data_IF_163423153522
#
_entry.id   IF_163423153522
#
_cell.length_a   1.000
_cell.length_b   1.000
_cell.length_c   1.000
_cell.angle_alpha   90.00
_cell.angle_beta   90.00
_cell.angle_gamma   90.00
#
_symmetry.space_group_name_H-M   'P 1'
#
loop_
_entity.id
_entity.type
_entity.pdbx_description
1 polymer ?
#
# COMPACT_ATOMS: atom_id res chain seq x y z
N UNK A 1 13.23 -18.19 1.98
CA UNK A 1 12.19 -17.07 3.19
C UNK A 1 12.84 -15.92 3.28
N UNK A 2 14.43 -16.08 3.62
CA UNK A 2 15.25 -14.49 2.99
C UNK A 2 14.90 -13.98 2.25
N UNK A 3 14.53 -14.32 0.83
CA UNK A 3 14.52 -13.80 -0.56
C UNK A 3 13.19 -13.17 -0.77
N UNK A 4 12.02 -13.69 0.26
CA UNK A 4 11.22 -13.37 0.47
C UNK A 4 10.98 -12.22 1.23
N UNK A 5 11.58 -11.99 2.61
CA UNK A 5 11.75 -11.29 3.06
C UNK A 5 12.43 -10.38 2.74
N UNK A 6 13.14 -10.11 1.42
CA UNK A 6 13.93 -9.01 1.09
C UNK A 6 13.22 -8.54 0.10
N UNK A 7 12.51 -9.56 -1.30
CA UNK A 7 11.68 -8.74 -1.93
C UNK A 7 10.49 -8.55 -1.71
N UNK A 8 9.73 -8.85 -0.62
CA UNK A 8 8.33 -8.45 0.01
C UNK A 8 8.83 -7.28 0.44
N UNK A 9 10.30 -6.66 1.32
CA UNK A 9 10.29 -5.37 1.67
C UNK A 9 10.80 -4.23 0.66
N UNK A 10 11.23 -5.07 -0.08
CA UNK A 10 11.58 -4.25 -1.27
C UNK A 10 9.95 -3.53 -2.29
N UNK A 11 9.19 -4.60 -2.24
CA UNK A 11 8.16 -4.21 -3.35
C UNK A 11 6.99 -3.31 -1.74
N UNK A 12 7.30 -3.47 -0.70
CA UNK A 12 6.55 -2.36 0.42
C UNK A 12 7.39 -0.93 -0.10
N UNK A 13 8.55 -1.43 0.09
CA UNK A 13 9.30 0.45 -0.37
C UNK A 13 9.06 0.92 -1.54
N UNK A 14 8.66 0.11 -2.64
CA UNK A 14 8.13 0.56 -3.91
C UNK A 14 6.99 1.66 -3.85
N UNK A 15 5.90 0.83 -3.11
CA UNK A 15 4.28 0.88 -2.61
C UNK A 15 4.64 1.54 -1.93
N UNK A 16 5.32 2.52 -0.73
CA UNK A 16 5.12 3.63 -0.30
C UNK A 16 5.28 4.78 -0.82
N UNK A 17 6.78 4.74 -2.01
CA UNK A 17 6.59 5.74 -2.95
C UNK A 17 5.59 6.28 -3.67
N UNK A 18 4.41 5.12 -4.26
CA UNK A 18 3.09 5.30 -4.56
C UNK A 18 2.62 6.00 -4.07
N UNK A 19 2.34 5.83 -2.39
CA UNK A 19 1.27 5.99 -1.46
C UNK A 19 2.01 7.24 -1.07
N UNK A 20 2.86 7.79 -0.84
CA UNK A 20 3.18 9.04 -0.33
C UNK A 20 3.16 10.20 -1.52
N UNK A 21 3.90 9.54 -3.11
CA UNK A 21 3.17 10.75 -3.92
C UNK A 21 1.93 10.74 -4.20
N UNK A 22 1.08 9.91 -4.47
CA UNK A 22 -0.14 9.76 -4.91
C UNK A 22 -1.32 9.78 -4.09
N UNK A 23 -1.01 10.19 -2.86
CA UNK A 23 -1.85 10.22 -1.37
C UNK A 23 -1.47 11.76 -1.03
N UNK A 24 -0.31 12.50 -1.07
CA UNK A 24 0.34 13.63 -1.30
C UNK A 24 -0.57 14.99 -2.39
N UNK A 25 -0.58 14.14 -3.44
CA UNK A 25 -1.69 14.43 -4.78
C UNK A 25 -3.00 15.11 -4.41
N UNK A 26 -3.38 13.52 -3.64
CA UNK A 26 -5.16 13.64 -3.74
C UNK A 26 -5.44 14.64 -2.34
N UNK A 27 -4.54 14.43 -0.93
CA UNK A 27 -4.68 15.11 0.10
C UNK A 27 -4.28 16.70 -0.36
N UNK A 28 -3.04 16.92 -1.39
CA UNK A 28 -3.23 18.70 -1.07
C UNK A 28 -4.46 19.57 -1.69
N UNK A 29 -5.65 18.75 -2.58
CA UNK A 29 -6.38 19.32 -3.19
C UNK A 29 -7.42 19.53 -2.28
N UNK A 30 -7.77 18.77 -0.98
CA UNK A 30 -8.11 18.73 0.10
C UNK A 30 -7.96 19.77 1.52
N UNK A 31 -6.83 20.58 1.50
CA UNK A 31 -6.11 21.15 2.24
C UNK A 31 -6.87 22.59 2.01
N UNK A 32 -7.10 23.30 2.97
CA UNK A 32 -7.37 24.53 3.06
C UNK A 32 -6.77 25.11 4.28
N UNK A 33 -6.30 26.10 4.22
CA UNK A 33 -5.35 27.07 4.54
C UNK A 33 -6.03 26.59 6.48
N UNK A 34 -7.18 26.70 6.62
CA UNK A 34 -8.21 26.51 7.90
C UNK A 34 -8.26 25.28 8.60
N UNK A 35 -7.67 24.46 7.76
CA UNK A 35 -7.45 22.74 8.15
C UNK A 35 -7.02 22.77 9.67
N UNK A 36 -6.83 21.51 10.30
CA UNK A 36 -6.61 21.15 11.32
C UNK A 36 -5.11 20.76 11.27
N UNK A 37 -5.07 19.90 10.12
CA UNK A 37 -3.38 19.36 9.74
C UNK A 37 -2.56 20.56 9.06
N UNK A 38 -3.07 21.63 8.53
CA UNK A 38 -1.95 22.51 8.36
C UNK A 38 -1.76 23.14 9.42
N UNK A 39 -2.57 23.58 10.08
CA UNK A 39 -2.42 24.25 11.97
C UNK A 39 -1.63 23.39 12.52
N UNK A 40 -1.70 22.00 12.64
CA UNK A 40 -1.06 21.47 12.92
C UNK A 40 0.68 21.28 13.25
N UNK A 41 0.98 21.06 11.96
CA UNK A 41 2.24 21.18 11.16
C UNK A 41 2.50 22.60 11.74
N UNK A 42 1.62 23.52 11.55
CA UNK A 42 2.65 25.39 11.23
C UNK A 42 2.49 25.45 13.12
N UNK A 43 2.14 24.79 13.64
CA UNK A 43 2.58 24.98 15.19
C UNK A 43 3.52 24.52 15.83
N UNK A 44 4.14 23.67 14.73
CA UNK A 44 5.86 23.01 15.00
C UNK A 44 6.75 23.67 14.63
N UNK A 45 7.71 24.21 15.61
CA UNK A 45 9.18 24.52 14.99
C UNK A 45 9.91 24.15 14.32
N UNK A 46 9.78 22.61 13.47
CA UNK A 46 10.61 22.26 12.79
C UNK A 46 9.46 21.39 11.59
N UNK A 47 8.75 22.55 10.89
CA UNK A 47 8.46 21.64 10.03
C UNK A 47 8.59 20.30 9.22
N UNK A 48 9.28 21.01 8.34
CA UNK A 48 9.96 20.00 7.49
C UNK A 48 10.55 18.44 8.04
N UNK A 49 11.19 18.64 9.67
CA UNK A 49 11.71 17.73 9.97
C UNK A 49 10.09 16.73 11.08
N UNK A 50 8.93 17.23 10.76
CA UNK A 50 7.77 16.40 11.08
C UNK A 50 7.12 15.55 9.93
N UNK A 51 7.37 16.41 8.54
CA UNK A 51 7.04 15.91 7.35
C UNK A 51 8.03 14.61 7.07
N UNK A 52 9.25 14.81 7.29
CA UNK A 52 10.01 13.71 6.90
C UNK A 52 10.23 12.84 7.58
N UNK A 53 10.10 12.94 9.12
CA UNK A 53 9.58 12.06 9.84
C UNK A 53 8.21 11.31 9.65
N UNK A 54 7.41 11.81 9.56
CA UNK A 54 5.77 11.17 9.05
C UNK A 54 6.15 9.94 7.78
N UNK A 55 6.98 10.59 6.41
CA UNK A 55 7.24 10.04 5.39
C UNK A 55 7.99 8.50 5.68
N UNK A 56 8.64 9.02 6.55
CA UNK A 56 10.17 8.25 6.89
C UNK A 56 9.24 6.70 7.82
N UNK A 57 8.30 7.06 8.43
CA UNK A 57 7.65 5.93 9.16
C UNK A 57 6.49 5.41 7.90
N UNK A 58 5.82 6.18 7.38
CA UNK A 58 5.00 5.34 5.96
C UNK A 58 5.96 4.19 5.51
N UNK A 59 7.24 5.00 4.71
CA UNK A 59 8.16 3.76 4.51
C UNK A 59 8.47 2.56 5.14
N UNK A 60 8.89 2.83 6.11
CA UNK A 60 9.28 1.46 7.33
C UNK A 60 7.57 0.62 7.48
N UNK A 61 6.52 1.17 7.60
CA UNK A 61 5.39 0.42 7.90
C UNK A 61 4.79 -0.41 6.13
N UNK A 62 4.95 0.25 5.00
CA UNK A 62 5.00 -0.12 4.22
C UNK A 62 6.12 -1.67 3.36
N UNK A 63 7.12 -1.54 4.26
CA UNK A 63 8.07 -2.37 4.25
C UNK A 63 7.85 -3.33 4.96
N UNK A 64 7.52 -2.99 6.22
CA UNK A 64 6.96 -4.45 7.43
C UNK A 64 5.75 -5.06 6.20
N UNK A 65 4.96 -4.37 6.03
CA UNK A 65 3.59 -5.18 5.11
C UNK A 65 4.00 -5.77 4.20
N UNK A 66 4.81 -5.35 3.27
CA UNK A 66 5.48 -5.63 2.26
C UNK A 66 6.57 -7.46 3.10
N UNK A 67 7.10 -6.89 3.68
CA UNK A 67 7.60 -8.67 4.38
C UNK A 67 6.65 -9.64 4.42
N UNK A 68 5.38 -9.02 5.34
CA UNK A 68 4.29 -9.64 5.73
C UNK A 68 4.42 -10.41 4.44
N UNK A 69 3.60 -9.81 3.28
CA UNK A 69 3.11 -10.52 2.75
C UNK A 69 4.18 -11.91 1.67
N UNK A 70 5.47 -11.35 1.99
CA UNK A 70 6.37 -11.98 1.11
C UNK A 70 6.14 -13.27 1.88
N UNK A 71 6.12 -13.27 2.96
CA UNK A 71 6.40 -14.46 4.19
C UNK A 71 4.93 -15.60 4.15
N UNK A 72 4.15 -14.44 4.04
CA UNK A 72 2.81 -15.22 4.10
C UNK A 72 2.48 -16.00 2.53
N UNK A 73 2.81 -15.50 1.32
CA UNK A 73 2.85 -16.12 0.15
C UNK A 73 3.71 -17.56 0.15
N UNK A 74 4.85 -17.35 0.89
CA UNK A 74 5.90 -18.90 0.73
C UNK A 74 5.25 -19.91 1.90
N UNK A 75 4.70 -18.97 2.63
CA UNK A 75 3.89 -20.00 3.72
C UNK A 75 2.95 -20.81 2.99
N UNK A 76 2.05 -20.36 2.30
CA UNK A 76 0.59 -20.73 1.61
C UNK A 76 1.36 -21.53 -0.03
N UNK A 77 2.12 -21.37 -0.27
CA UNK A 77 2.61 -21.89 -1.54
C UNK A 77 3.44 -22.97 -1.04
N UNK A 78 3.81 -23.71 -0.11
CA UNK A 78 3.85 -25.03 0.05
C UNK A 78 3.14 -25.74 0.68
N UNK A 79 1.57 -25.15 0.76
CA UNK A 79 0.09 -25.74 1.28
C UNK A 79 -0.30 -26.24 -0.02
N UNK A 80 -0.44 -25.17 -1.00
CA UNK A 80 -1.58 -25.47 -2.18
C UNK A 80 -0.56 -23.80 -3.16
N UNK A 81 -0.42 -25.02 -4.31
CA UNK A 81 0.10 -23.78 -5.20
C UNK A 81 -1.09 -24.10 -6.48
N UNK A 82 -2.11 -23.42 -6.17
CA UNK A 82 -3.18 -23.55 -7.18
C UNK A 82 -3.60 -21.83 -8.08
N UNK A 83 -3.11 -22.27 -9.34
CA UNK A 83 -2.76 -20.97 -10.56
C UNK A 83 -4.53 -20.66 -10.40
N UNK A 84 -4.72 -19.32 -10.94
CA UNK A 84 -6.04 -18.83 -10.66
C UNK A 84 -5.54 -17.42 -10.78
N UNK A 85 -6.98 -16.41 -11.60
CA UNK A 85 -7.04 -15.08 -11.72
C UNK A 85 -5.65 -14.40 -12.37
N UNK A 86 -5.10 -15.45 -13.07
CA UNK A 86 -3.68 -14.84 -13.68
C UNK A 86 -2.54 -14.73 -12.87
N UNK A 87 -2.65 -15.43 -12.07
CA UNK A 87 -1.51 -15.39 -10.87
C UNK A 87 -1.08 -16.94 -10.11
N UNK A 88 0.04 -17.22 -10.25
CA UNK A 88 0.67 -18.66 -9.60
C UNK A 88 0.20 -19.39 -8.18
N UNK A 89 -0.68 -18.46 -7.42
CA UNK A 89 -0.87 -18.54 -6.46
C UNK A 89 -2.57 -17.82 -6.00
N UNK A 90 -3.76 -18.43 -6.73
CA UNK A 90 -5.13 -18.50 -6.39
C UNK A 90 -5.61 -17.63 -4.93
N UNK A 91 -5.39 -18.54 -4.01
CA UNK A 91 -5.75 -18.24 -2.31
C UNK A 91 -4.77 -16.83 -2.49
N UNK A 92 -3.42 -16.90 -2.20
CA UNK A 92 -3.06 -15.13 -1.89
C UNK A 92 -3.37 -14.44 -2.35
N UNK A 93 -3.28 -14.33 -3.95
CA UNK A 93 -4.39 -12.90 -4.49
C UNK A 93 -5.63 -12.99 -3.95
N UNK A 94 -6.73 -13.99 -3.80
CA UNK A 94 -7.89 -13.64 -3.53
C UNK A 94 -7.80 -12.95 -1.85
N UNK A 95 -6.94 -13.48 -1.16
CA UNK A 95 -6.36 -12.87 0.48
C UNK A 95 -6.32 -11.40 0.21
N UNK A 96 -5.14 -11.38 -0.63
CA UNK A 96 -4.64 -9.81 -0.79
C UNK A 96 -5.45 -8.92 -1.22
N UNK A 97 -6.66 -9.26 -2.77
CA UNK A 97 -7.69 -8.53 -3.13
C UNK A 97 -8.60 -7.93 -1.76
N UNK A 98 -8.76 -8.78 -0.67
CA UNK A 98 -9.56 -8.24 0.41
C UNK A 98 -9.08 -7.08 0.68
N UNK A 99 -8.38 -6.37 1.04
CA UNK A 99 -7.60 -4.91 0.98
C UNK A 99 -7.87 -4.02 0.41
N UNK A 100 -7.79 -3.66 -1.11
CA UNK A 100 -8.46 -2.76 -1.90
C UNK A 100 -9.35 -2.87 -2.43
N UNK A 101 -10.62 -4.17 -2.10
CA UNK A 101 -12.35 -4.19 -1.79
C UNK A 101 -12.45 -3.74 -0.86
N UNK A 102 -12.41 -3.75 0.18
CA UNK A 102 -12.45 -3.06 1.80
C UNK A 102 -12.33 -1.52 1.18
N UNK A 103 -11.12 -1.34 1.22
CA UNK A 103 -10.78 0.28 0.63
C UNK A 103 -11.61 0.86 -0.76
N UNK A 104 -12.03 0.30 -1.53
CA UNK A 104 -13.17 1.05 -2.69
C UNK A 104 -14.85 0.61 -1.91
N UNK A 105 -14.90 0.10 -0.91
CA UNK A 105 -15.89 0.01 -0.23
C UNK A 105 -16.31 1.32 0.52
N UNK A 106 -15.61 1.46 1.64
CA UNK A 106 -15.33 2.61 2.14
C UNK A 106 -15.19 3.90 2.03
N UNK A 107 -14.18 3.93 0.70
CA UNK A 107 -14.49 5.59 0.15
C UNK A 107 -15.62 5.26 -0.73
N UNK A 108 -15.92 4.62 -1.38
CA UNK A 108 -17.35 4.75 -2.37
C UNK A 108 -18.41 4.96 -1.59
N UNK A 109 -18.89 4.75 -0.16
CA UNK A 109 -19.48 5.20 1.16
C UNK A 109 -19.44 6.30 1.55
N UNK A 110 -18.37 7.44 1.25
CA UNK A 110 -17.28 8.30 1.95
C UNK A 110 -18.43 9.47 1.27
N UNK A 111 -17.17 9.16 -0.48
CA UNK A 111 -17.57 9.96 -1.13
C UNK A 111 -17.16 9.55 -2.48
N UNK A 112 -17.46 8.68 -3.46
CA UNK A 112 -17.00 8.65 -4.87
C UNK A 112 -16.53 8.93 -5.86
N UNK A 113 -16.34 10.19 -5.33
CA UNK A 113 -15.70 11.47 -6.32
C UNK A 113 -14.18 11.18 -5.66
N UNK A 114 -13.80 10.99 -4.89
CA UNK A 114 -12.44 10.56 -4.33
C UNK A 114 -11.83 9.62 -4.93
N UNK A 115 -12.40 7.95 -5.57
CA UNK A 115 -12.66 7.03 -5.64
C UNK A 115 -12.03 7.30 -6.67
N UNK A 116 -12.30 7.74 -7.86
CA UNK A 116 -11.26 7.71 -9.47
C UNK A 116 -10.07 8.11 -8.77
N UNK A 117 -9.80 9.20 -8.02
CA UNK A 117 -8.40 9.66 -7.94
C UNK A 117 -7.34 8.46 -6.91
N UNK A 118 -8.43 7.69 -5.99
CA UNK A 118 -7.58 7.17 -5.32
C UNK A 118 -7.09 5.81 -5.84
N UNK A 119 -8.14 4.98 -7.03
CA UNK A 119 -8.14 3.56 -7.94
C UNK A 119 -6.85 4.10 -8.50
N UNK A 120 -6.19 4.79 -9.07
CA UNK A 120 -4.53 4.29 -9.23
C UNK A 120 -3.52 3.56 -8.09
N UNK A 121 -3.90 4.00 -7.16
CA UNK A 121 -3.07 3.48 -5.95
C UNK A 121 -4.17 1.67 -5.57
N UNK A 122 -4.87 1.70 -5.95
CA UNK A 122 -5.63 0.59 -5.73
C UNK A 122 -5.16 -0.48 -6.43
N UNK A 123 -4.77 0.06 -7.59
CA UNK A 123 -4.64 -1.14 -8.82
C UNK A 123 -3.20 -1.18 -8.51
N UNK A 124 -2.74 -0.47 -8.40
CA UNK A 124 -1.38 -0.62 -7.98
C UNK A 124 -0.84 -1.17 -6.72
N UNK A 125 -1.30 -1.03 -5.85
CA UNK A 125 -1.33 -2.15 -4.36
C UNK A 125 -1.77 -3.81 -5.04
N UNK A 126 -3.09 -4.35 -5.47
CA UNK A 126 -3.54 -5.29 -6.10
C UNK A 126 -2.11 -5.72 -7.12
N UNK A 127 -1.94 -4.83 -8.15
CA UNK A 127 -0.87 -5.31 -8.85
C UNK A 127 -0.01 -5.92 -8.10
N UNK A 128 1.11 -5.40 -7.14
CA UNK A 128 2.31 -5.51 -6.87
C UNK A 128 2.48 -6.62 -5.51
N UNK A 129 1.46 -6.48 -4.70
CA UNK A 129 1.29 -7.29 -3.64
C UNK A 129 0.19 -8.79 -4.40
N UNK A 130 -0.72 -9.03 -5.44
CA UNK A 130 -1.74 -10.09 -5.63
C UNK A 130 -1.30 -10.22 -6.70
N UNK A 131 -0.17 -9.77 -7.42
CA UNK A 131 0.28 -10.50 -9.01
C UNK A 131 2.21 -10.63 -9.17
N UNK A 132 2.93 -9.85 -8.51
CA UNK A 132 4.03 -9.91 -8.59
C UNK A 132 4.47 -10.10 -7.45
N UNK A 133 3.98 -9.99 -6.52
CA UNK A 133 4.93 -10.88 -5.29
C UNK A 133 5.06 -12.17 -5.75
N UNK A 134 3.32 -13.59 -6.29
CA UNK A 134 3.77 -14.60 -6.43
C UNK A 134 4.79 -14.65 -7.67
N UNK A 135 4.74 -13.71 -8.96
CA UNK A 135 5.39 -13.83 -10.20
C UNK A 135 6.93 -13.96 -9.53
N UNK A 136 7.58 -13.63 -8.10
CA UNK A 136 8.74 -13.42 -8.21
C UNK A 136 9.35 -14.21 -7.51
N UNK A 137 8.60 -14.75 -6.60
CA UNK A 137 8.68 -16.00 -5.55
C UNK A 137 8.71 -17.02 -5.87
N UNK A 138 7.84 -17.52 -7.10
CA UNK A 138 7.14 -18.84 -7.43
C UNK A 138 8.70 -19.53 -8.26
#
# INVERSE_FOLDING_TARGET
>A
MLEAIILGALIGLLMASVFVSGGALIFAQYMTPESTVIRFFNSRRKQTFTVLLIIGVIYVLWSVLGIIHGAVFVLLEKSNSMDGLGSPNLIFTVLTLINPIVAILIITYKKKSILVKALPIILIFAGMFGWMIPYTLS
#
